data_IF_120073378560
#
_entry.id   IF_120073378560
#
_cell.length_a   1.000
_cell.length_b   1.000
_cell.length_c   1.000
_cell.angle_alpha   90.00
_cell.angle_beta   90.00
_cell.angle_gamma   90.00
#
_symmetry.space_group_name_H-M   'P 1'
#
loop_
_entity.id
_entity.type
_entity.pdbx_description
1 polymer ?
#
# COMPACT_ATOMS: atom_id res chain seq x y z
N UNK A 1 -14.33 -30.29 0.10
CA UNK A 1 -14.99 -28.81 -0.10
C UNK A 1 -14.05 -27.85 -0.11
N UNK A 2 -13.62 -27.24 -0.88
CA UNK A 2 -12.31 -26.38 -1.39
C UNK A 2 -13.01 -24.64 -0.61
N UNK A 3 -12.31 -24.32 0.51
CA UNK A 3 -12.80 -22.99 1.23
C UNK A 3 -11.36 -22.10 0.79
N UNK A 4 -11.35 -21.09 -0.28
CA UNK A 4 -11.00 -20.37 -0.70
C UNK A 4 -10.00 -19.80 0.29
N UNK A 5 -8.76 -19.26 0.48
CA UNK A 5 -7.89 -18.13 1.26
C UNK A 5 -8.65 -17.12 0.74
N UNK A 6 -9.18 -15.85 1.84
CA UNK A 6 -9.45 -14.52 2.02
C UNK A 6 -7.93 -14.17 2.48
N UNK A 7 -7.19 -14.08 1.17
CA UNK A 7 -5.77 -13.03 1.18
C UNK A 7 -5.99 -12.00 1.52
N UNK A 8 -7.51 -11.26 1.38
CA UNK A 8 -7.28 -9.30 2.22
C UNK A 8 -7.84 -9.64 3.36
N UNK A 9 -8.28 -10.54 3.90
CA UNK A 9 -8.31 -10.86 5.27
C UNK A 9 -7.20 -11.07 5.84
N UNK A 10 -6.25 -11.25 6.00
CA UNK A 10 -4.28 -11.28 6.14
C UNK A 10 -4.04 -9.81 6.51
N UNK A 11 -4.62 -9.07 5.61
CA UNK A 11 -4.38 -7.41 5.40
C UNK A 11 -5.40 -6.58 6.60
N UNK A 12 -6.23 -7.30 7.46
CA UNK A 12 -7.21 -6.37 8.25
C UNK A 12 -6.54 -6.04 9.06
N UNK A 13 -6.54 -4.84 9.44
CA UNK A 13 -5.33 -4.46 11.16
C UNK A 13 -5.77 -5.12 12.20
N UNK A 14 -4.79 -5.28 12.71
CA UNK A 14 -4.79 -6.06 14.24
C UNK A 14 -5.19 -5.09 15.33
N UNK A 15 -5.95 -5.67 16.09
CA UNK A 15 -6.74 -5.20 16.85
C UNK A 15 -7.55 -3.80 16.62
N UNK A 16 -8.78 -4.26 16.12
CA UNK A 16 -9.86 -3.36 16.99
C UNK A 16 -10.39 -1.98 16.39
N UNK A 17 -9.42 -1.46 15.74
CA UNK A 17 -9.79 0.01 15.07
C UNK A 17 -10.30 0.00 14.19
N UNK A 18 -11.47 0.02 13.78
CA UNK A 18 -12.27 -0.42 12.09
C UNK A 18 -11.81 1.37 11.67
N UNK A 19 -11.55 2.24 12.34
CA UNK A 19 -11.42 3.55 11.65
C UNK A 19 -9.89 4.23 11.70
N UNK A 20 -9.35 3.90 10.69
CA UNK A 20 -8.12 4.44 10.52
C UNK A 20 -7.83 6.23 10.96
N UNK A 21 -8.50 6.86 10.65
CA UNK A 21 -8.97 7.87 11.31
C UNK A 21 -8.26 8.33 12.95
N UNK A 22 -9.11 7.01 13.32
CA UNK A 22 -9.20 7.30 14.79
C UNK A 22 -7.46 7.84 16.06
N UNK A 23 -7.74 8.01 16.75
CA UNK A 23 -6.33 8.13 17.52
C UNK A 23 -6.26 6.74 17.91
N UNK A 24 -7.17 5.79 18.27
CA UNK A 24 -7.33 4.16 18.83
C UNK A 24 -6.43 3.63 17.91
N UNK A 25 -6.80 3.55 16.38
CA UNK A 25 -5.71 3.30 14.91
C UNK A 25 -4.23 4.13 15.33
N UNK A 26 -4.46 4.87 15.33
CA UNK A 26 -3.04 5.73 15.62
C UNK A 26 -1.94 4.76 16.84
N UNK A 27 -2.68 4.47 18.09
CA UNK A 27 -2.04 3.83 19.08
C UNK A 27 -1.64 2.56 19.07
N UNK A 28 -2.95 1.86 18.26
CA UNK A 28 -2.83 0.19 17.90
C UNK A 28 -1.67 0.51 17.26
N UNK A 29 -2.11 0.64 16.03
CA UNK A 29 -0.89 0.33 14.46
C UNK A 29 0.01 1.42 14.40
N UNK A 30 -0.06 2.34 14.78
CA UNK A 30 0.53 3.41 14.18
C UNK A 30 0.58 4.14 12.53
N UNK A 31 1.59 3.81 12.08
CA UNK A 31 1.62 4.07 10.36
C UNK A 31 1.81 2.68 9.95
N UNK A 32 1.46 1.81 10.73
CA UNK A 32 1.33 0.34 9.92
C UNK A 32 2.81 -0.24 9.24
N UNK A 33 3.70 -0.01 9.57
CA UNK A 33 4.78 0.25 8.39
C UNK A 33 6.00 -0.55 9.20
N UNK A 34 6.55 -0.61 10.41
CA UNK A 34 6.92 -1.38 11.49
C UNK A 34 5.95 -1.93 12.36
N UNK A 35 4.92 -1.72 12.80
CA UNK A 35 3.65 -1.90 13.69
C UNK A 35 2.80 -2.85 12.43
N UNK A 36 3.32 -4.31 12.21
CA UNK A 36 2.57 -5.21 11.39
C UNK A 36 1.81 -5.83 12.65
N UNK A 37 0.43 -5.99 12.35
CA UNK A 37 -0.25 -6.97 12.57
C UNK A 37 1.24 -8.39 12.88
N UNK A 38 0.95 -9.01 13.92
CA UNK A 38 1.50 -10.50 14.51
C UNK A 38 0.78 -11.19 13.24
N UNK A 39 0.55 -11.23 12.22
CA UNK A 39 0.43 -12.08 11.24
C UNK A 39 1.12 -13.61 11.23
N UNK A 40 0.02 -14.10 12.02
CA UNK A 40 0.28 -15.55 12.15
C UNK A 40 0.35 -16.04 10.73
N UNK A 41 1.03 -16.11 9.91
CA UNK A 41 1.27 -16.10 8.84
C UNK A 41 1.47 -17.87 9.16
N UNK A 42 0.45 -18.61 9.07
CA UNK A 42 0.06 -20.15 9.36
C UNK A 42 1.82 -20.48 8.79
N UNK A 43 2.53 -20.78 9.71
CA UNK A 43 4.24 -20.99 9.62
C UNK A 43 3.51 -22.10 7.88
N UNK A 44 4.34 -21.50 7.06
CA UNK A 44 4.21 -22.77 5.70
C UNK A 44 4.21 -23.93 6.42
N UNK A 45 2.56 -24.50 6.34
CA UNK A 45 2.36 -25.79 6.39
C UNK A 45 2.68 -26.18 4.93
N UNK A 46 4.23 -26.55 4.09
CA UNK A 46 4.45 -26.92 2.71
C UNK A 46 2.93 -26.96 2.09
N UNK A 47 2.67 -25.72 1.56
CA UNK A 47 1.88 -25.63 1.03
C UNK A 47 1.34 -26.19 -0.02
N UNK A 48 0.30 -27.53 0.27
CA UNK A 48 -0.33 -28.54 -0.33
C UNK A 48 -1.31 -27.74 -1.52
N UNK A 49 -0.54 -28.13 -2.58
CA UNK A 49 -1.79 -27.51 -4.00
C UNK A 49 -2.84 -28.20 -4.08
N UNK A 50 -3.93 -28.19 -3.67
CA UNK A 50 -4.78 -29.10 -3.57
C UNK A 50 -5.52 -29.63 -4.95
N UNK A 51 -4.64 -29.45 -5.74
CA UNK A 51 -4.67 -30.20 -6.88
C UNK A 51 -3.67 -30.87 -7.21
N UNK A 52 -2.72 -30.90 -6.48
CA UNK A 52 -1.69 -31.91 -6.53
C UNK A 52 -1.90 -33.28 -6.76
N UNK A 53 -2.81 -34.05 -5.83
CA UNK A 53 -3.24 -35.44 -5.82
C UNK A 53 -4.07 -35.77 -7.14
N UNK A 54 -4.82 -34.69 -7.32
CA UNK A 54 -5.64 -34.92 -9.14
C UNK A 54 -4.66 -34.92 -9.97
N UNK A 55 -4.04 -33.87 -10.23
CA UNK A 55 -2.60 -33.98 -11.11
C UNK A 55 -1.48 -34.94 -11.34
N UNK A 56 -1.26 -35.94 -9.72
CA UNK A 56 -0.60 -36.76 -9.91
C UNK A 56 -1.22 -38.04 -10.32
N UNK A 57 -2.74 -38.06 -10.56
CA UNK A 57 -3.60 -39.02 -10.96
C UNK A 57 -3.42 -39.15 -12.57
N UNK A 58 -3.04 -38.35 -12.99
CA UNK A 58 -3.60 -37.91 -14.51
C UNK A 58 -2.50 -38.60 -15.36
N UNK A 59 -2.64 -39.13 -16.18
CA UNK A 59 -1.85 -39.81 -17.37
C UNK A 59 -0.99 -38.48 -18.19
N UNK A 60 0.49 -39.47 -18.39
CA UNK A 60 0.93 -37.81 -19.09
C UNK A 60 0.27 -37.25 -20.12
N UNK A 61 -0.25 -37.75 -21.07
CA UNK A 61 -1.08 -37.20 -21.68
C UNK A 61 -2.54 -36.50 -21.49
N UNK A 62 -3.03 -36.60 -20.11
CA UNK A 62 -4.23 -36.03 -19.50
C UNK A 62 -3.64 -34.55 -18.53
N UNK A 63 -2.15 -34.87 -18.74
CA UNK A 63 -1.93 -33.70 -17.54
C UNK A 63 -1.23 -32.95 -18.45
N UNK A 64 -0.97 -33.36 -19.73
CA UNK A 64 -0.32 -32.11 -20.68
C UNK A 64 -1.85 -31.72 -20.81
N UNK A 65 -2.87 -32.03 -21.26
CA UNK A 65 -4.18 -31.33 -21.56
C UNK A 65 -4.68 -30.74 -20.27
N UNK A 66 -4.61 -30.85 -19.19
CA UNK A 66 -5.09 -30.21 -17.92
C UNK A 66 -3.89 -29.05 -18.28
N UNK A 67 -2.78 -29.22 -18.29
CA UNK A 67 -1.81 -27.92 -18.48
C UNK A 67 -2.01 -27.21 -19.19
N UNK A 68 -2.22 -27.50 -20.85
CA UNK A 68 -2.52 -26.57 -21.67
C UNK A 68 -3.83 -25.78 -21.62
N UNK A 69 -4.87 -26.85 -20.98
CA UNK A 69 -6.19 -25.91 -20.36
C UNK A 69 -6.37 -24.46 -19.41
N UNK A 70 -5.18 -25.33 -18.63
CA UNK A 70 -5.26 -23.98 -17.35
C UNK A 70 -4.89 -22.92 -17.47
N UNK A 71 -3.09 -23.40 -17.75
CA UNK A 71 -1.74 -22.15 -18.05
C UNK A 71 -2.06 -21.46 -19.83
N UNK A 72 -2.91 -21.90 -20.47
CA UNK A 72 -2.03 -22.32 -22.17
C UNK A 72 -1.12 -22.37 -22.70
N UNK A 73 -0.66 -22.50 -23.85
CA UNK A 73 0.43 -22.67 -24.95
C UNK A 73 1.63 -22.30 -23.93
N UNK A 74 3.06 -22.61 -23.76
CA UNK A 74 4.47 -22.34 -23.38
C UNK A 74 4.87 -21.41 -24.36
N UNK A 75 5.60 -20.22 -24.60
CA UNK A 75 6.35 -19.95 -25.53
C UNK A 75 7.53 -20.80 -26.01
N UNK A 76 8.39 -20.73 -27.42
CA UNK A 76 9.54 -21.51 -27.21
C UNK A 76 10.44 -21.51 -26.41
N UNK A 77 10.54 -23.02 -26.35
CA UNK A 77 11.96 -22.67 -24.92
C UNK A 77 11.69 -21.97 -23.47
N UNK A 78 10.29 -22.33 -23.42
CA UNK A 78 9.97 -22.06 -21.84
C UNK A 78 9.61 -20.99 -21.46
N UNK A 79 9.69 -19.83 -22.51
CA UNK A 79 9.39 -18.27 -22.71
C UNK A 79 7.96 -18.10 -22.10
N UNK A 80 8.07 -17.00 -21.47
CA UNK A 80 6.52 -16.14 -21.15
C UNK A 80 6.05 -16.00 -22.22
N UNK A 81 4.68 -16.17 -22.68
CA UNK A 81 4.43 -15.60 -23.76
C UNK A 81 4.45 -14.00 -23.62
N UNK A 82 3.69 -13.05 -24.80
CA UNK A 82 3.45 -11.89 -24.48
C UNK A 82 1.79 -12.10 -23.63
N UNK A 83 1.76 -10.83 -22.88
CA UNK A 83 -0.09 -10.60 -22.55
C UNK A 83 -0.72 -11.33 -23.43
N UNK A 84 -1.03 -10.13 -24.94
CA UNK A 84 -1.78 -10.89 -25.69
C UNK A 84 -1.80 -12.35 -26.30
N UNK A 85 -0.87 -13.10 -26.56
CA UNK A 85 -1.11 -14.05 -26.74
C UNK A 85 -1.07 -15.11 -25.87
N UNK A 86 -1.49 -14.78 -24.58
CA UNK A 86 -1.89 -15.76 -23.21
C UNK A 86 -3.07 -16.55 -23.62
N UNK A 87 -3.22 -17.75 -23.37
CA UNK A 87 -4.51 -18.26 -23.14
C UNK A 87 -4.66 -19.27 -22.35
N UNK A 88 -5.80 -20.08 -21.89
CA UNK A 88 -6.55 -20.91 -20.76
C UNK A 88 -7.07 -19.96 -19.90
N UNK A 89 -7.59 -20.98 -19.13
CA UNK A 89 -8.56 -20.53 -17.68
C UNK A 89 -7.81 -19.39 -16.73
N UNK A 90 -6.43 -19.68 -16.63
CA UNK A 90 -5.66 -18.39 -15.86
C UNK A 90 -5.67 -17.08 -16.79
N UNK A 91 -5.41 -17.26 -17.96
CA UNK A 91 -5.62 -15.99 -18.67
C UNK A 91 -6.96 -15.10 -18.92
N UNK A 92 -7.99 -16.44 -19.25
CA UNK A 92 -9.55 -15.86 -18.88
C UNK A 92 -9.51 -15.40 -17.93
N UNK A 93 -9.30 -15.84 -16.31
CA UNK A 93 -9.91 -15.27 -15.22
C UNK A 93 -8.97 -13.67 -15.20
N UNK A 94 -7.92 -13.90 -15.61
CA UNK A 94 -7.13 -12.52 -15.64
C UNK A 94 -7.38 -11.50 -16.23
N UNK A 95 -7.86 -11.32 -17.65
CA UNK A 95 -8.52 -10.58 -18.20
C UNK A 95 -10.00 -10.29 -17.51
N UNK A 96 -10.71 -11.57 -16.98
CA UNK A 96 -12.22 -11.17 -16.72
C UNK A 96 -11.27 -10.22 -15.36
N UNK A 97 -11.16 -10.87 -14.32
CA UNK A 97 -10.20 -9.82 -13.25
C UNK A 97 -10.39 -8.13 -13.67
N UNK A 98 -8.99 -7.90 -14.70
CA UNK A 98 -8.56 -6.59 -14.87
C UNK A 98 -9.79 -6.00 -16.23
N UNK A 99 -10.41 -6.96 -16.77
CA UNK A 99 -11.24 -5.99 -17.76
C UNK A 99 -12.27 -5.82 -16.46
N UNK A 100 -12.77 -6.25 -15.75
CA UNK A 100 -13.66 -5.55 -14.55
C UNK A 100 -12.81 -4.33 -13.63
N UNK A 101 -11.11 -4.28 -14.15
CA UNK A 101 -10.62 -3.37 -13.26
C UNK A 101 -10.81 -2.56 -14.09
N UNK A 102 -11.63 -2.22 -15.44
CA UNK A 102 -11.13 -1.29 -16.25
C UNK A 102 -11.32 0.43 -15.62
N UNK A 103 -12.16 0.30 -14.54
CA UNK A 103 -12.39 1.19 -13.63
C UNK A 103 -10.49 1.50 -13.53
N UNK A 104 -9.82 1.21 -13.41
CA UNK A 104 -8.51 1.53 -12.71
C UNK A 104 -7.82 2.28 -14.03
N UNK A 105 -7.95 1.46 -15.19
CA UNK A 105 -7.65 1.91 -16.66
C UNK A 105 -8.04 3.77 -16.58
N UNK A 106 -9.09 3.57 -16.48
CA UNK A 106 -9.93 5.52 -16.47
C UNK A 106 -8.58 6.51 -15.41
N UNK A 107 -8.12 6.16 -14.37
CA UNK A 107 -7.51 6.48 -13.47
C UNK A 107 -6.48 6.48 -14.18
N UNK A 108 -5.33 5.35 -14.69
CA UNK A 108 -4.22 5.82 -15.59
C UNK A 108 -4.12 6.51 -16.48
N UNK A 109 -5.45 6.49 -17.35
CA UNK A 109 -5.82 7.60 -18.37
C UNK A 109 -5.78 9.44 -17.79
N UNK A 110 -6.27 9.21 -17.17
CA UNK A 110 -6.94 11.04 -15.92
C UNK A 110 -5.19 11.03 -15.71
N UNK A 111 -4.82 10.48 -14.92
CA UNK A 111 -3.12 10.80 -14.47
C UNK A 111 -2.11 10.81 -15.68
N UNK A 112 -2.31 10.14 -16.38
CA UNK A 112 -1.60 10.29 -17.78
C UNK A 112 -1.92 11.44 -18.34
N UNK A 113 -2.97 12.00 -18.76
CA UNK A 113 -3.55 13.15 -18.99
C UNK A 113 -3.27 14.02 -18.95
N UNK A 114 -3.69 14.11 -17.01
CA UNK A 114 -3.29 15.83 -16.26
C UNK A 114 -2.12 15.55 -15.37
N UNK A 115 -1.20 14.61 -15.33
CA UNK A 115 0.40 14.12 -14.19
C UNK A 115 0.65 15.47 -14.04
N UNK A 116 1.02 16.11 -15.52
CA UNK A 116 1.36 17.68 -15.53
C UNK A 116 1.14 18.64 -14.55
N UNK A 117 0.08 18.78 -14.99
CA UNK A 117 -1.47 19.63 -13.73
C UNK A 117 -1.04 19.83 -12.51
N UNK A 118 -1.17 18.27 -12.44
CA UNK A 118 -1.16 17.74 -11.10
C UNK A 118 -0.32 18.10 -10.33
N UNK A 119 0.93 17.64 -11.09
CA UNK A 119 1.98 18.06 -10.32
C UNK A 119 2.26 19.13 -9.93
N UNK A 120 1.83 20.27 -11.27
CA UNK A 120 1.98 21.81 -10.97
C UNK A 120 1.19 22.37 -9.87
N UNK A 121 0.06 21.63 -9.83
CA UNK A 121 -1.18 22.19 -8.51
C UNK A 121 -0.49 21.80 -7.36
N UNK A 122 0.07 20.79 -6.80
CA UNK A 122 0.67 20.08 -5.76
C UNK A 122 1.72 21.20 -5.21
N UNK A 123 2.59 21.76 -6.09
CA UNK A 123 3.93 22.90 -6.25
C UNK A 123 2.86 24.03 -5.35
N UNK A 124 2.03 24.20 -6.23
CA UNK A 124 0.94 25.53 -5.91
C UNK A 124 0.85 25.42 -4.30
N UNK A 125 0.19 24.26 -4.12
CA UNK A 125 -0.30 24.11 -2.71
C UNK A 125 0.78 24.24 -1.87
N UNK A 126 1.60 23.38 -1.99
CA UNK A 126 2.95 23.09 -1.20
C UNK A 126 3.88 24.78 -1.03
N UNK A 127 3.21 25.63 -1.40
CA UNK A 127 4.39 26.72 -1.80
C UNK A 127 3.10 28.14 -1.05
N UNK A 128 1.53 27.95 -1.28
CA UNK A 128 1.68 28.69 -0.52
C UNK A 128 1.78 28.98 0.75
N UNK A 129 1.54 30.48 1.33
CA UNK A 129 2.01 30.58 2.47
C UNK A 129 1.17 29.86 3.31
N UNK A 130 -0.22 29.89 3.07
CA UNK A 130 -1.19 29.32 4.41
C UNK A 130 -0.88 27.65 4.91
N UNK A 131 -0.32 27.11 3.34
CA UNK A 131 0.01 25.70 4.11
C UNK A 131 1.43 25.84 4.49
N UNK A 132 2.25 26.56 4.38
CA UNK A 132 3.64 26.78 5.29
C UNK A 132 3.34 27.35 6.69
N UNK A 133 2.45 28.08 7.00
CA UNK A 133 1.43 28.38 8.03
C UNK A 133 1.29 27.18 8.95
N UNK A 134 0.54 26.49 8.53
CA UNK A 134 -0.37 25.04 8.98
C UNK A 134 1.36 23.95 9.20
N UNK A 135 1.85 23.96 8.63
CA UNK A 135 2.97 23.12 8.68
C UNK A 135 3.66 23.21 10.16
N UNK A 136 4.04 24.89 9.77
CA UNK A 136 4.69 25.31 11.50
C UNK A 136 4.31 25.11 12.33
N UNK A 137 2.68 25.55 12.32
CA UNK A 137 2.06 24.67 13.38
C UNK A 137 1.74 23.80 14.09
N UNK A 138 1.63 22.61 13.31
CA UNK A 138 1.99 21.16 13.09
C UNK A 138 3.06 21.22 14.27
N UNK A 139 4.32 21.47 13.28
CA UNK A 139 5.87 21.48 13.62
C UNK A 139 5.89 21.79 14.66
N UNK A 140 5.04 22.59 15.25
CA UNK A 140 5.59 23.33 16.75
C UNK A 140 5.11 22.39 17.93
N UNK A 141 3.73 22.14 17.59
CA UNK A 141 2.74 21.05 18.29
C UNK A 141 4.02 19.92 18.61
N UNK A 142 4.43 19.22 17.35
CA UNK A 142 5.37 17.84 17.27
C UNK A 142 6.76 18.03 18.44
N UNK A 143 7.41 19.23 17.72
CA UNK A 143 8.70 19.65 18.71
C UNK A 143 8.14 19.68 20.50
N UNK A 144 7.04 19.99 20.78
CA UNK A 144 6.29 19.86 22.10
C UNK A 144 6.43 18.80 22.63
N UNK A 145 5.42 17.90 21.86
CA UNK A 145 5.43 16.52 22.09
C UNK A 145 7.01 15.19 21.84
N UNK A 146 8.40 16.80 21.78
CA UNK A 146 9.56 15.75 21.71
C UNK A 146 9.78 15.44 20.26
N UNK A 147 9.12 15.69 19.42
CA UNK A 147 9.66 15.46 17.87
C UNK A 147 10.08 16.65 17.22
N UNK A 148 11.22 16.54 16.80
CA UNK A 148 11.89 17.43 15.80
C UNK A 148 11.86 17.06 14.44
N UNK A 149 10.74 17.93 13.53
CA UNK A 149 10.46 17.53 12.57
C UNK A 149 9.58 18.61 12.12
N UNK A 150 10.05 19.02 10.88
CA UNK A 150 9.77 20.71 10.21
C UNK A 150 8.14 20.37 9.07
N UNK A 151 8.39 19.08 8.74
CA UNK A 151 7.31 18.79 7.90
C UNK A 151 6.45 17.54 8.00
N UNK A 152 5.38 16.89 7.53
CA UNK A 152 5.29 15.81 8.27
C UNK A 152 5.59 14.34 7.34
N UNK A 153 6.10 14.42 6.22
CA UNK A 153 7.03 13.66 5.44
C UNK A 153 8.21 13.42 6.14
N UNK A 154 9.30 14.36 6.78
CA UNK A 154 10.06 13.76 7.54
C UNK A 154 9.94 12.59 8.26
N UNK A 155 8.69 12.72 9.08
CA UNK A 155 8.64 11.80 9.82
C UNK A 155 8.49 9.98 8.95
N UNK A 156 8.32 9.74 7.53
CA UNK A 156 8.70 8.58 7.24
C UNK A 156 10.05 8.09 6.66
N UNK A 157 10.76 9.74 6.33
CA UNK A 157 12.33 10.09 5.97
C UNK A 157 12.68 8.80 7.42
N UNK A 158 12.16 9.41 8.87
CA UNK A 158 13.16 9.10 10.18
C UNK A 158 12.70 7.68 10.25
N UNK A 159 11.41 7.23 9.95
CA UNK A 159 10.98 6.11 10.18
C UNK A 159 12.12 4.93 9.26
N UNK A 160 11.54 5.26 8.12
CA UNK A 160 12.70 4.60 6.98
C UNK A 160 14.39 4.33 7.29
N UNK A 161 14.87 5.42 7.88
CA UNK A 161 16.14 5.21 8.59
C UNK A 161 16.66 4.43 9.21
N UNK A 162 15.75 4.00 10.77
CA UNK A 162 15.25 3.55 11.72
C UNK A 162 14.98 1.86 11.05
N UNK A 163 14.14 2.22 10.26
CA UNK A 163 14.09 0.44 9.93
C UNK A 163 15.26 -0.15 9.03
N UNK A 164 16.23 0.78 8.43
CA UNK A 164 17.07 0.42 7.28
C UNK A 164 18.47 0.30 8.08
N UNK A 165 18.15 0.13 9.42
CA UNK A 165 19.38 0.16 10.60
C UNK A 165 19.13 -1.40 10.78
N UNK A 166 18.08 -1.64 11.11
CA UNK A 166 17.44 -2.91 11.65
C UNK A 166 17.59 -4.00 10.27
N UNK A 167 16.91 -3.74 9.08
CA UNK A 167 17.18 -4.60 8.24
C UNK A 167 18.26 -5.78 7.80
N UNK A 168 19.01 -5.02 7.72
CA UNK A 168 20.44 -5.92 7.27
C UNK A 168 20.80 -6.96 8.10
N UNK A 169 20.20 -6.71 9.58
CA UNK A 169 20.44 -7.68 10.83
C UNK A 169 19.43 -9.03 10.56
N UNK A 170 18.78 -8.61 9.85
CA UNK A 170 17.05 -9.88 9.65
C UNK A 170 17.85 -10.79 8.71
N UNK A 171 18.14 -12.09 9.24
CA UNK A 171 18.59 -13.39 8.41
C UNK A 171 17.31 -14.04 8.01
N UNK A 172 17.20 -14.06 6.75
CA UNK A 172 15.74 -14.81 6.33
C UNK A 172 15.72 -16.28 6.55
N UNK A 173 14.76 -17.13 8.01
CA UNK A 173 14.65 -18.18 7.94
C UNK A 173 14.88 -18.55 9.04
N UNK A 174 15.79 -17.55 10.13
CA UNK A 174 16.50 -17.78 11.34
C UNK A 174 15.53 -17.05 12.42
N UNK A 175 15.38 -17.19 13.47
CA UNK A 175 14.83 -16.23 14.44
C UNK A 175 16.05 -15.19 15.04
N UNK A 176 15.64 -13.63 15.35
CA UNK A 176 16.56 -12.78 15.26
C UNK A 176 17.02 -12.92 16.46
N UNK A 177 18.19 -12.49 16.83
CA UNK A 177 18.88 -12.38 18.02
C UNK A 177 18.29 -11.44 19.19
N UNK A 178 18.35 -11.83 20.36
CA UNK A 178 17.55 -10.71 21.43
C UNK A 178 17.56 -8.90 21.02
N UNK A 179 18.72 -8.98 20.96
CA UNK A 179 19.68 -7.33 20.60
C UNK A 179 18.65 -6.84 19.01
N UNK A 180 19.08 -7.37 18.50
CA UNK A 180 17.67 -7.27 16.96
C UNK A 180 16.53 -7.38 17.67
N UNK A 181 15.65 -8.37 18.16
CA UNK A 181 14.07 -8.04 18.37
C UNK A 181 14.29 -6.91 19.07
N UNK A 182 14.70 -6.03 20.15
CA UNK A 182 14.92 -5.13 21.04
C UNK A 182 14.91 -3.88 19.73
N UNK A 183 16.10 -3.98 19.17
CA UNK A 183 15.87 -2.65 18.20
C UNK A 183 14.61 -2.34 17.28
N UNK A 184 13.87 -3.87 16.80
CA UNK A 184 12.74 -4.02 16.12
C UNK A 184 11.71 -3.52 17.31
N UNK A 185 11.50 -3.75 18.03
CA UNK A 185 10.45 -2.84 19.37
C UNK A 185 11.00 -1.63 19.61
N UNK A 186 12.19 -1.22 19.55
CA UNK A 186 12.72 0.10 19.79
C UNK A 186 12.14 0.90 18.53
N UNK A 187 11.85 0.42 17.58
CA UNK A 187 11.54 1.10 16.23
C UNK A 187 10.05 1.29 16.48
N UNK A 188 9.25 0.26 16.76
CA UNK A 188 7.60 0.20 16.60
C UNK A 188 7.04 0.90 17.96
N UNK A 189 7.97 1.12 18.60
CA UNK A 189 7.64 2.15 20.08
C UNK A 189 7.47 3.41 19.57
N UNK A 190 8.96 3.69 18.60
CA UNK A 190 9.06 4.61 18.19
C UNK A 190 7.52 5.15 17.11
N UNK A 191 7.42 4.33 16.71
CA UNK A 191 6.43 4.82 15.33
C UNK A 191 4.84 5.05 16.33
N UNK A 192 5.00 4.13 17.05
CA UNK A 192 3.50 4.52 17.58
C UNK A 192 3.19 6.00 18.12
N UNK A 193 4.74 5.67 19.24
CA UNK A 193 4.76 7.29 19.91
C UNK A 193 5.11 8.51 18.62
N UNK A 194 5.03 8.47 17.73
CA UNK A 194 5.66 9.25 16.80
C UNK A 194 4.08 9.76 16.11
N UNK A 195 3.19 8.50 15.31
CA UNK A 195 1.80 8.63 14.95
C UNK A 195 0.65 8.89 16.15
N UNK A 196 0.91 8.75 17.00
CA UNK A 196 -0.38 9.38 18.48
C UNK A 196 0.33 11.21 18.07
N UNK A 197 1.59 11.59 18.15
CA UNK A 197 1.78 12.58 18.32
C UNK A 197 1.61 13.63 17.48
N UNK A 198 1.68 12.76 16.06
CA UNK A 198 0.72 13.78 14.63
C UNK A 198 -0.15 13.60 14.43
N UNK A 199 -1.03 12.34 15.18
CA UNK A 199 -2.71 12.27 15.34
C UNK A 199 -2.92 13.67 16.03
N UNK A 200 -2.73 13.87 17.20
CA UNK A 200 -2.84 15.07 18.31
C UNK A 200 -2.73 15.92 17.61
N UNK A 201 -1.52 16.41 17.19
CA UNK A 201 -0.88 18.03 16.73
C UNK A 201 -1.79 18.02 15.37
N UNK A 202 -1.91 16.99 14.83
CA UNK A 202 -3.18 17.25 13.25
C UNK A 202 -4.61 18.33 13.55
N UNK A 203 -5.19 17.82 15.18
CA UNK A 203 -6.26 18.13 15.42
C UNK A 203 -6.59 19.61 15.42
N UNK A 204 -5.75 20.35 15.48
CA UNK A 204 -5.47 21.67 15.47
C UNK A 204 -5.73 22.36 14.00
N UNK A 205 -4.87 21.44 12.91
CA UNK A 205 -4.88 22.21 11.93
C UNK A 205 -5.82 21.58 10.80
N UNK A 206 -6.00 20.42 10.75
CA UNK A 206 -7.03 19.58 9.91
C UNK A 206 -7.75 20.26 8.75
N UNK A 207 -8.72 20.92 9.75
CA UNK A 207 -9.70 21.32 8.96
C UNK A 207 -9.53 22.55 8.20
N UNK A 208 -8.53 23.67 8.56
CA UNK A 208 -7.94 24.44 7.68
C UNK A 208 -7.24 24.19 6.60
N UNK A 209 -6.20 22.63 7.06
CA UNK A 209 -5.24 21.79 5.93
C UNK A 209 -6.33 21.09 4.84
N UNK A 210 -7.39 21.03 4.98
CA UNK A 210 -8.50 20.62 4.11
C UNK A 210 -9.16 21.20 3.40
N UNK A 211 -9.46 22.37 3.74
CA UNK A 211 -10.40 23.54 3.45
C UNK A 211 -9.64 24.17 2.30
N UNK A 212 -7.91 24.44 2.66
CA UNK A 212 -6.92 24.71 1.31
C UNK A 212 -7.18 24.12 0.54
N UNK A 213 -7.12 22.15 0.60
CA UNK A 213 -6.82 21.56 -0.24
C UNK A 213 -8.25 21.71 -1.27
N UNK A 214 -9.00 21.25 -0.53
CA UNK A 214 -10.33 21.12 -1.48
C UNK A 214 -10.20 22.57 -1.92
N UNK A 215 -9.62 24.12 -1.95
CA UNK A 215 -10.04 25.32 -2.72
C UNK A 215 -8.81 24.82 -4.17
N UNK A 216 -7.22 24.24 -3.73
CA UNK A 216 -6.91 23.77 -4.64
C UNK A 216 -7.81 22.44 -5.75
N UNK A 217 -8.30 21.66 -5.74
CA UNK A 217 -9.03 20.37 -6.18
C UNK A 217 -9.61 21.38 -6.94
N UNK A 218 -10.91 22.27 -6.53
CA UNK A 218 -11.65 23.02 -7.14
C UNK A 218 -11.21 23.99 -7.96
N UNK A 219 -9.88 24.56 -7.73
CA UNK A 219 -9.45 25.00 -8.72
C UNK A 219 -8.67 24.49 -10.09
N UNK A 220 -8.27 23.14 -9.86
CA UNK A 220 -8.08 22.39 -10.48
C UNK A 220 -8.98 22.14 -11.70
N UNK A 221 -10.36 21.91 -11.19
CA UNK A 221 -11.49 21.24 -11.97
C UNK A 221 -12.04 22.20 -12.62
N UNK A 222 -12.14 23.67 -12.45
CA UNK A 222 -12.24 25.22 -12.87
C UNK A 222 -11.41 25.15 -14.29
N UNK A 223 -10.21 25.19 -14.35
CA UNK A 223 -8.75 25.42 -14.78
C UNK A 223 -8.90 23.93 -16.11
N UNK A 224 -9.15 22.47 -15.56
CA UNK A 224 -9.45 21.84 -16.47
C UNK A 224 -10.90 21.26 -16.95
N UNK A 225 -11.84 22.01 -17.08
CA UNK A 225 -13.15 21.86 -16.66
C UNK A 225 -13.20 21.39 -18.33
N UNK A 226 -12.61 21.80 -19.28
CA UNK A 226 -13.03 22.06 -20.62
C UNK A 226 -12.77 20.67 -21.43
N UNK A 227 -11.29 20.57 -20.83
CA UNK A 227 -10.60 18.80 -20.72
C UNK A 227 -11.68 17.82 -20.64
N UNK A 228 -11.86 17.62 -18.95
CA UNK A 228 -12.67 16.89 -18.65
C UNK A 228 -13.79 16.27 -19.25
N UNK A 229 -14.75 17.56 -19.43
CA UNK A 229 -15.85 17.58 -20.42
C UNK A 229 -15.85 17.05 -21.84
N UNK A 230 -14.64 16.77 -22.28
CA UNK A 230 -14.00 16.66 -23.75
C UNK A 230 -13.72 14.87 -23.51
N UNK A 231 -13.37 14.38 -22.49
CA UNK A 231 -12.37 12.97 -22.54
C UNK A 231 -13.74 12.23 -22.00
N UNK A 232 -15.01 12.73 -21.75
CA UNK A 232 -15.91 11.68 -20.97
C UNK A 232 -17.14 11.16 -22.26
#
# INVERSE_FOLDING_TARGET
EYVAVDFASQFEPEAGAEDPESREYAELNGYGISIRPVIDLPKTEAFVDPNDELRSQLPEAELEAYSLALYGPTGPDGEPLAPEDRSGCVADAYDTVYAARAEFGAVEEFFGEFGAELAELEQRFRSDPRFIELEAEWSTCMAEQGFTVVVREEIFVQLNLRMSEVAPLLVGGEEPPPEVEQMMDDVRDWERQVALADWDCTQDVQDQMQTLRYGYEALFLDEQQGRIDSGS
#
